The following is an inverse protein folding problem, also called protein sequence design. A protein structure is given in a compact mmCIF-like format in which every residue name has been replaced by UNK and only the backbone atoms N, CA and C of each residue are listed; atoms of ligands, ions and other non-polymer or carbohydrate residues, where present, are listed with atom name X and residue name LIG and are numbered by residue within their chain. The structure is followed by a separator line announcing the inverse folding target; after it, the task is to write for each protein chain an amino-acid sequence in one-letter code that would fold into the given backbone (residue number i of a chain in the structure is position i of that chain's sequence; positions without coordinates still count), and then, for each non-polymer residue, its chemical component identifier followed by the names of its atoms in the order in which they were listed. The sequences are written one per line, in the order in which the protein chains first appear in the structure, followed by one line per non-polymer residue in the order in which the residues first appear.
data_IF_861507852323
#
_entry.id   IF_861507852323
#
_cell.length_a   1.000
_cell.length_b   1.000
_cell.length_c   1.000
_cell.angle_alpha   90.00
_cell.angle_beta   90.00
_cell.angle_gamma   90.00
#
_symmetry.space_group_name_H-M   'P 1'
#
loop_
_entity.id
_entity.type
_entity.pdbx_description
1 polymer ?
#
# COMPACT_ATOMS: atom_id res chain seq x y z
N UNK A 1 24.49 32.50 -13.78
CA UNK A 1 22.85 31.27 -13.79
C UNK A 1 22.43 32.17 -12.68
N UNK A 2 21.23 32.91 -12.95
CA UNK A 2 20.37 33.62 -11.93
C UNK A 2 19.32 32.68 -11.53
N UNK A 3 19.57 31.86 -10.55
CA UNK A 3 18.67 31.39 -9.82
C UNK A 3 17.06 32.07 -9.56
N UNK A 4 16.30 32.60 -10.55
CA UNK A 4 15.24 33.04 -10.59
C UNK A 4 14.00 31.81 -10.28
N UNK A 5 13.14 31.99 -9.36
CA UNK A 5 12.27 31.05 -8.78
C UNK A 5 10.72 32.11 -8.57
N UNK A 6 9.15 31.68 -9.37
CA UNK A 6 8.08 32.41 -9.36
C UNK A 6 7.32 31.36 -8.10
N UNK A 7 7.14 31.24 -7.25
CA UNK A 7 6.19 30.65 -6.16
C UNK A 7 6.93 29.30 -6.46
N UNK A 8 8.53 28.85 -6.12
CA UNK A 8 8.44 27.71 -6.12
C UNK A 8 8.79 26.98 -7.82
N UNK A 9 8.34 27.73 -8.58
CA UNK A 9 8.47 27.10 -10.15
C UNK A 9 9.80 28.02 -10.41
N UNK A 10 10.87 27.34 -11.05
CA UNK A 10 11.73 27.87 -11.46
C UNK A 10 11.34 28.51 -12.89
N UNK A 11 11.76 29.57 -12.82
CA UNK A 11 11.60 30.43 -14.17
C UNK A 11 12.63 29.93 -15.47
N UNK A 12 12.87 29.56 -16.14
CA UNK A 12 13.34 29.09 -17.33
C UNK A 12 13.64 29.86 -18.85
N UNK A 13 14.48 30.63 -18.71
CA UNK A 13 14.95 31.63 -19.69
C UNK A 13 16.06 30.47 -21.00
N UNK A 14 16.16 31.40 -22.04
CA UNK A 14 16.72 30.57 -22.91
C UNK A 14 18.49 30.22 -22.66
N UNK A 15 19.15 31.16 -21.97
CA UNK A 15 20.39 30.81 -21.33
C UNK A 15 20.35 29.65 -20.09
N UNK A 16 18.86 29.63 -19.64
CA UNK A 16 18.87 28.51 -17.84
C UNK A 16 18.85 27.18 -19.25
N UNK A 17 17.93 27.27 -20.09
CA UNK A 17 17.69 26.19 -21.04
C UNK A 17 18.65 25.10 -21.45
N UNK A 18 20.07 25.97 -21.96
CA UNK A 18 21.05 25.55 -22.23
C UNK A 18 21.70 24.92 -21.30
N UNK A 19 21.79 25.25 -20.34
CA UNK A 19 22.27 24.47 -19.04
C UNK A 19 21.84 23.76 -18.70
N UNK A 20 19.65 23.62 -18.67
CA UNK A 20 19.22 22.50 -18.42
C UNK A 20 20.09 21.15 -19.39
N UNK A 21 19.70 21.71 -20.77
CA UNK A 21 20.38 20.73 -21.48
C UNK A 21 21.70 20.06 -21.57
N UNK A 22 22.27 20.63 -21.18
CA UNK A 22 23.93 19.95 -20.87
C UNK A 22 23.83 19.03 -19.62
N UNK A 23 22.78 19.57 -18.20
CA UNK A 23 23.03 18.71 -17.30
C UNK A 23 21.78 17.56 -17.06
N UNK A 24 20.98 17.74 -17.72
CA UNK A 24 20.24 16.83 -17.87
C UNK A 24 21.07 15.32 -18.79
N UNK A 25 21.30 15.98 -20.12
CA UNK A 25 22.01 15.35 -21.16
C UNK A 25 23.16 14.76 -20.16
N UNK A 26 24.19 14.97 -19.56
CA UNK A 26 25.03 14.68 -18.68
C UNK A 26 24.69 13.51 -17.59
N UNK A 27 23.49 13.59 -16.86
CA UNK A 27 23.45 12.18 -15.62
C UNK A 27 22.99 11.30 -16.65
N UNK A 28 21.74 11.67 -18.16
CA UNK A 28 21.46 10.38 -18.53
C UNK A 28 22.88 9.53 -19.26
N UNK A 29 23.53 10.36 -19.94
CA UNK A 29 25.07 9.26 -20.24
C UNK A 29 25.95 8.47 -18.78
N UNK A 30 25.59 9.21 -18.03
CA UNK A 30 25.93 8.92 -16.86
C UNK A 30 25.27 7.46 -16.33
N UNK A 31 24.20 7.46 -16.09
CA UNK A 31 23.13 6.23 -15.63
C UNK A 31 22.96 5.08 -17.12
N UNK A 32 23.11 6.14 -17.95
CA UNK A 32 23.34 5.04 -19.01
C UNK A 32 24.52 3.95 -19.32
N UNK A 33 25.61 4.63 -18.82
CA UNK A 33 27.45 4.53 -18.72
C UNK A 33 27.15 3.02 -17.54
N UNK A 34 26.49 3.48 -16.35
CA UNK A 34 26.21 2.57 -15.44
C UNK A 34 25.62 1.51 -15.62
N UNK A 35 24.27 1.35 -16.46
CA UNK A 35 23.80 0.50 -16.75
C UNK A 35 24.12 -0.72 -17.78
N UNK A 36 25.18 0.29 -18.42
CA UNK A 36 26.10 -0.92 -19.46
C UNK A 36 27.38 -1.53 -18.78
N UNK A 37 27.37 -1.45 -17.50
CA UNK A 37 28.48 -2.45 -17.10
C UNK A 37 27.66 -3.92 -17.10
N UNK A 38 29.12 -4.55 -18.23
CA UNK A 38 29.03 -6.12 -18.29
C UNK A 38 30.19 -6.97 -17.93
N UNK A 39 31.00 -6.46 -17.15
CA UNK A 39 32.70 -6.93 -16.94
C UNK A 39 32.54 -8.17 -16.03
N UNK A 40 32.63 -9.38 -16.41
CA UNK A 40 32.77 -10.38 -15.41
C UNK A 40 32.53 -10.66 -13.81
N UNK A 41 33.38 -9.48 -13.52
CA UNK A 41 33.37 -8.65 -11.97
C UNK A 41 32.87 -7.95 -11.57
N UNK A 42 31.73 -7.71 -12.32
CA UNK A 42 30.86 -6.46 -12.20
C UNK A 42 29.43 -6.87 -11.43
N UNK A 43 28.80 -5.83 -10.32
CA UNK A 43 27.28 -6.56 -10.30
C UNK A 43 26.24 -6.84 -11.14
N UNK A 44 26.49 -6.65 -12.42
CA UNK A 44 25.83 -6.26 -13.78
C UNK A 44 26.68 -7.70 -14.59
N UNK A 45 27.44 -8.59 -14.61
CA UNK A 45 28.00 -9.69 -15.32
C UNK A 45 27.12 -10.00 -16.01
N UNK A 46 27.06 -10.10 -17.18
CA UNK A 46 25.57 -11.08 -17.88
C UNK A 46 24.62 -10.06 -17.91
N UNK A 47 24.49 -9.42 -17.05
CA UNK A 47 22.83 -8.40 -17.43
C UNK A 47 22.71 -7.58 -18.49
N UNK A 48 22.43 -8.14 -19.46
CA UNK A 48 22.08 -7.71 -21.18
C UNK A 48 21.34 -6.05 -20.68
N UNK A 49 21.42 -5.59 -19.89
CA UNK A 49 20.43 -4.27 -19.72
C UNK A 49 20.49 -3.78 -20.80
N UNK A 50 19.40 -3.12 -21.80
CA UNK A 50 19.01 -2.42 -22.83
C UNK A 50 18.33 -1.25 -22.60
N UNK A 51 18.81 0.20 -22.95
CA UNK A 51 18.28 1.37 -22.42
C UNK A 51 17.18 2.03 -23.49
N UNK A 52 16.25 1.88 -23.41
CA UNK A 52 15.81 3.14 -24.29
C UNK A 52 15.70 4.75 -23.75
N UNK A 53 15.59 5.60 -24.46
CA UNK A 53 15.03 7.11 -24.73
C UNK A 53 14.56 7.74 -25.84
N UNK A 54 14.00 8.52 -25.69
CA UNK A 54 13.22 9.12 -26.96
C UNK A 54 12.05 10.75 -26.54
N UNK A 55 11.74 11.22 -26.96
CA UNK A 55 10.68 12.06 -27.36
C UNK A 55 9.50 11.30 -26.52
N UNK A 56 9.03 10.70 -25.50
CA UNK A 56 8.00 10.33 -25.14
C UNK A 56 6.97 10.79 -24.44
N UNK A 57 7.19 12.29 -24.04
CA UNK A 57 6.68 12.99 -23.64
C UNK A 57 6.86 14.57 -24.54
N UNK A 58 5.26 14.66 -24.57
CA UNK A 58 4.70 15.84 -24.97
C UNK A 58 4.12 16.83 -24.10
N UNK A 59 4.93 18.01 -24.01
CA UNK A 59 4.84 19.66 -23.35
C UNK A 59 4.25 20.35 -23.64
N UNK A 60 4.02 21.24 -22.43
CA UNK A 60 3.54 22.45 -22.97
C UNK A 60 3.84 23.55 -22.15
N UNK A 61 3.97 24.50 -22.17
CA UNK A 61 4.52 25.79 -21.65
C UNK A 61 3.06 26.41 -20.15
N UNK A 62 3.85 26.22 -19.09
CA UNK A 62 3.14 26.66 -17.86
C UNK A 62 2.78 28.41 -18.42
N UNK A 63 3.20 29.23 -19.01
CA UNK A 63 3.07 30.62 -19.91
C UNK A 63 3.47 31.07 -18.64
N UNK A 64 2.13 32.71 -18.37
CA UNK A 64 2.44 33.53 -17.29
C UNK A 64 1.68 33.23 -16.26
N UNK A 65 2.19 33.09 -14.78
CA UNK A 65 1.58 32.86 -13.81
C UNK A 65 1.55 34.68 -13.17
N UNK A 66 0.68 35.06 -12.42
CA UNK A 66 0.42 36.43 -11.88
C UNK A 66 1.61 37.74 -12.44
N UNK A 67 1.54 37.69 -13.74
CA UNK A 67 2.43 38.10 -14.64
C UNK A 67 3.82 38.40 -14.84
N UNK A 68 4.18 36.93 -14.39
CA UNK A 68 5.70 36.32 -14.70
C UNK A 68 5.17 35.26 -16.07
N UNK A 69 6.41 35.92 -16.94
CA UNK A 69 6.55 34.65 -17.90
C UNK A 69 7.70 33.68 -17.61
N UNK A 70 6.92 32.69 -17.43
CA UNK A 70 8.22 31.17 -17.23
C UNK A 70 8.82 30.72 -18.22
N UNK A 71 8.30 31.57 -19.15
CA UNK A 71 9.14 30.93 -20.66
C UNK A 71 9.01 29.15 -21.21
N UNK A 72 10.71 28.52 -20.96
CA UNK A 72 10.25 27.36 -21.06
C UNK A 72 10.40 26.28 -20.20
N UNK A 73 9.81 26.96 -19.06
CA UNK A 73 8.78 25.97 -17.98
C UNK A 73 8.15 25.64 -18.49
N UNK A 74 7.92 23.82 -18.58
CA UNK A 74 6.35 23.26 -18.90
C UNK A 74 5.91 22.09 -18.28
N UNK A 75 4.70 21.95 -18.70
CA UNK A 75 4.08 20.91 -18.00
C UNK A 75 4.05 19.61 -18.89
N UNK A 76 3.52 18.09 -18.46
CA UNK A 76 3.22 17.45 -19.28
C UNK A 76 1.91 17.58 -19.73
N UNK A 77 1.72 17.25 -21.04
CA UNK A 77 0.48 17.78 -21.88
C UNK A 77 -0.22 16.42 -22.23
N UNK A 78 1.06 15.18 -22.38
CA UNK A 78 0.89 13.95 -22.53
C UNK A 78 2.03 12.96 -22.82
N UNK A 79 1.52 11.82 -22.44
CA UNK A 79 3.00 10.76 -22.41
C UNK A 79 2.00 9.21 -23.58
N UNK A 80 3.33 9.15 -24.73
CA UNK A 80 3.50 8.10 -25.82
C UNK A 80 3.30 7.10 -25.11
N UNK A 81 2.12 6.67 -24.63
CA UNK A 81 1.95 5.16 -23.54
C UNK A 81 2.67 3.91 -24.59
N UNK A 82 1.68 4.40 -26.01
CA UNK A 82 1.75 2.99 -27.52
C UNK A 82 3.50 2.82 -27.57
N UNK A 83 4.51 4.02 -27.39
CA UNK A 83 5.73 3.64 -27.77
C UNK A 83 6.75 3.32 -26.74
N UNK A 84 6.20 3.99 -25.26
CA UNK A 84 6.43 2.91 -23.74
C UNK A 84 6.48 1.84 -24.25
N UNK A 85 5.67 1.33 -24.10
CA UNK A 85 4.69 -0.27 -24.22
C UNK A 85 5.41 -0.86 -25.17
N UNK A 86 5.50 -0.22 -26.17
CA UNK A 86 6.72 -1.15 -27.16
C UNK A 86 8.15 -1.28 -27.00
N UNK A 87 8.75 -0.23 -26.52
CA UNK A 87 10.28 -0.43 -25.49
C UNK A 87 10.11 -1.48 -24.42
N UNK A 88 9.20 -1.53 -23.29
CA UNK A 88 9.14 -2.37 -22.71
C UNK A 88 9.34 -3.69 -23.16
N UNK A 89 8.13 -4.44 -23.83
CA UNK A 89 7.84 -5.59 -24.20
C UNK A 89 9.19 -6.40 -25.20
N UNK A 90 9.67 -5.62 -25.67
CA UNK A 90 11.38 -5.55 -25.99
C UNK A 90 12.46 -6.19 -24.80
N UNK A 91 11.58 -5.88 -23.93
CA UNK A 91 12.83 -6.08 -22.39
C UNK A 91 13.73 -4.24 -21.64
N UNK A 92 13.22 -3.61 -22.36
CA UNK A 92 14.34 -2.68 -22.39
C UNK A 92 13.78 -1.57 -21.05
N UNK A 93 14.73 -1.29 -20.60
CA UNK A 93 14.33 -0.03 -19.34
C UNK A 93 14.29 1.14 -19.86
N UNK A 94 13.11 1.92 -19.82
CA UNK A 94 13.26 3.03 -20.57
C UNK A 94 13.64 4.12 -19.79
N UNK A 95 14.14 5.40 -19.97
CA UNK A 95 15.01 6.37 -19.38
C UNK A 95 14.56 7.84 -20.00
N UNK A 96 13.97 8.19 -19.05
CA UNK A 96 13.24 9.79 -18.83
C UNK A 96 13.61 10.77 -18.46
N UNK A 97 13.68 11.71 -19.01
CA UNK A 97 14.56 12.78 -18.68
C UNK A 97 13.45 14.15 -18.33
N UNK A 98 13.58 14.80 -17.46
CA UNK A 98 12.64 16.07 -17.16
C UNK A 98 12.35 16.71 -18.30
N UNK A 99 12.53 16.53 -19.12
CA UNK A 99 12.27 17.31 -20.43
C UNK A 99 11.37 17.07 -21.28
N UNK A 100 10.52 18.16 -22.06
CA UNK A 100 9.31 17.19 -23.15
C UNK A 100 9.34 18.51 -24.22
N UNK A 101 9.02 18.12 -25.34
CA UNK A 101 8.99 18.77 -26.43
C UNK A 101 7.76 19.06 -26.89
N UNK A 102 7.25 19.82 -27.46
CA UNK A 102 6.05 20.80 -28.25
C UNK A 102 6.04 20.17 -29.43
N UNK A 103 5.20 20.04 -30.20
CA UNK A 103 4.55 19.74 -31.58
C UNK A 103 5.51 20.59 -32.25
N UNK A 104 5.84 22.03 -31.83
CA UNK A 104 6.57 22.92 -32.58
C UNK A 104 8.11 22.82 -32.70
N UNK A 105 8.57 21.72 -31.87
CA UNK A 105 9.82 21.52 -31.72
C UNK A 105 10.48 22.41 -30.94
N UNK A 106 10.21 22.87 -29.74
CA UNK A 106 10.46 23.62 -28.69
C UNK A 106 10.43 22.80 -27.40
N UNK A 107 11.75 23.31 -26.55
CA UNK A 107 11.84 22.29 -25.74
C UNK A 107 11.52 22.13 -24.28
N UNK A 108 11.19 22.26 -23.64
CA UNK A 108 10.37 22.58 -22.28
C UNK A 108 11.06 21.73 -20.76
N UNK A 109 11.55 22.57 -19.62
CA UNK A 109 11.98 21.83 -18.85
C UNK A 109 11.07 22.00 -17.68
N UNK A 110 10.86 20.73 -17.22
CA UNK A 110 9.64 19.57 -16.43
C UNK A 110 10.00 19.46 -15.26
N UNK A 111 9.30 19.40 -14.10
CA UNK A 111 9.35 18.57 -12.92
C UNK A 111 9.90 16.80 -12.99
N UNK A 112 10.71 16.56 -11.82
CA UNK A 112 10.70 15.34 -12.40
C UNK A 112 9.36 14.80 -11.66
N UNK A 113 8.65 15.31 -10.78
CA UNK A 113 7.85 14.98 -10.10
C UNK A 113 6.45 14.78 -10.98
N UNK A 114 6.21 16.10 -11.70
CA UNK A 114 5.50 15.79 -13.14
C UNK A 114 5.63 14.85 -13.77
N UNK A 115 7.11 14.36 -14.21
CA UNK A 115 7.22 13.39 -15.69
C UNK A 115 6.86 12.11 -14.80
N UNK A 116 7.07 12.40 -13.84
CA UNK A 116 6.85 10.51 -12.69
C UNK A 116 5.59 10.26 -13.00
N UNK A 117 4.64 11.33 -11.89
CA UNK A 117 3.37 10.77 -11.91
C UNK A 117 2.82 10.79 -12.84
N UNK A 118 2.96 11.57 -14.09
CA UNK A 118 1.88 11.71 -15.19
C UNK A 118 1.84 10.44 -15.97
N UNK A 119 3.48 10.08 -16.31
CA UNK A 119 3.78 8.82 -16.69
C UNK A 119 3.38 7.54 -15.90
N UNK A 120 3.63 7.40 -14.88
CA UNK A 120 2.80 6.12 -13.65
C UNK A 120 1.13 6.27 -14.17
N UNK A 121 0.48 7.51 -13.84
CA UNK A 121 -0.66 7.41 -14.33
C UNK A 121 -1.05 7.28 -15.92
N UNK A 122 -0.54 7.55 -16.41
CA UNK A 122 -0.69 6.97 -18.08
C UNK A 122 -0.37 5.73 -18.14
N UNK A 123 0.90 5.48 -17.86
CA UNK A 123 0.85 3.77 -17.98
C UNK A 123 -0.10 2.61 -17.03
N UNK A 124 -1.28 3.51 -16.11
CA UNK A 124 -2.04 2.86 -15.47
C UNK A 124 -0.71 1.50 -14.68
N UNK A 125 0.39 1.56 -14.00
CA UNK A 125 1.49 1.29 -13.48
C UNK A 125 0.77 0.69 -12.09
N UNK A 126 1.55 -0.41 -11.96
CA UNK A 126 1.17 -0.76 -10.26
C UNK A 126 2.23 -0.53 -9.67
N UNK A 127 2.89 0.12 -9.32
CA UNK A 127 3.89 0.98 -8.61
C UNK A 127 4.62 2.18 -8.93
N UNK A 128 4.32 3.31 -7.98
CA UNK A 128 5.58 4.24 -8.72
C UNK A 128 6.48 4.38 -7.32
N UNK A 129 7.81 5.21 -7.46
CA UNK A 129 8.68 4.88 -6.01
C UNK A 129 9.30 5.97 -6.61
N UNK A 130 9.54 7.12 -5.66
CA UNK A 130 10.32 8.52 -5.49
C UNK A 130 11.59 7.83 -4.36
N UNK A 131 12.87 8.22 -5.16
CA UNK A 131 13.93 7.81 -4.13
C UNK A 131 14.18 9.40 -3.58
N UNK A 132 14.20 9.24 -2.59
CA UNK A 132 14.54 10.75 -1.47
C UNK A 132 15.84 10.79 -0.78
N UNK A 133 15.97 11.84 -0.47
CA UNK A 133 17.36 12.03 0.65
C UNK A 133 16.69 11.79 2.11
N UNK A 134 15.29 11.29 2.62
CA UNK A 134 14.94 11.63 3.89
C UNK A 134 14.10 9.98 3.55
N UNK A 135 13.59 9.36 4.61
CA UNK A 135 13.29 7.82 4.96
C UNK A 135 11.69 7.67 4.73
N UNK A 136 11.21 8.58 5.03
CA UNK A 136 9.90 9.10 4.41
C UNK A 136 8.55 9.68 5.38
N UNK A 137 7.72 9.57 5.61
CA UNK A 137 6.90 10.27 6.46
C UNK A 137 6.77 10.44 8.05
N UNK A 138 7.13 10.63 8.78
CA UNK A 138 6.81 10.96 9.83
C UNK A 138 5.94 11.27 10.41
N UNK A 139 5.55 10.39 11.96
CA UNK A 139 4.49 10.30 12.77
C UNK A 139 4.92 10.97 14.01
N UNK A 140 4.19 11.58 14.96
CA UNK A 140 3.66 12.51 15.72
C UNK A 140 5.24 12.56 16.98
N UNK A 141 5.91 10.60 16.64
CA UNK A 141 7.04 10.85 17.72
C UNK A 141 7.85 10.88 16.53
N UNK A 142 8.34 11.39 15.66
CA UNK A 142 8.93 11.07 14.57
C UNK A 142 9.81 9.79 14.02
N UNK A 143 8.62 8.83 14.27
CA UNK A 143 9.18 7.61 13.79
C UNK A 143 8.41 7.21 12.44
N UNK A 144 8.95 6.62 11.59
CA UNK A 144 8.64 6.44 9.85
C UNK A 144 7.23 5.97 10.02
N UNK A 145 6.06 6.49 9.36
CA UNK A 145 4.61 5.57 9.29
C UNK A 145 5.14 4.90 7.65
N UNK A 146 5.76 3.40 8.21
CA UNK A 146 5.00 2.64 7.16
C UNK A 146 4.47 2.61 5.80
N UNK A 147 3.01 2.54 5.75
CA UNK A 147 1.89 2.94 4.95
C UNK A 147 1.11 4.04 5.60
N UNK A 148 0.81 4.54 4.32
CA UNK A 148 -0.62 5.57 4.58
C UNK A 148 -1.68 5.16 3.24
N UNK A 149 -2.83 5.51 4.16
CA UNK A 149 -3.89 5.28 3.10
C UNK A 149 -3.56 6.57 2.06
N UNK A 150 -4.19 7.35 1.14
CA UNK A 150 -4.61 8.62 0.71
C UNK A 150 -5.02 9.78 1.59
N UNK A 151 -6.48 9.14 2.18
CA UNK A 151 -6.30 10.34 3.20
C UNK A 151 -6.03 10.46 4.49
N UNK A 152 -4.88 9.22 4.66
CA UNK A 152 -4.33 9.31 5.83
C UNK A 152 -3.22 10.39 5.42
N UNK A 153 -2.72 10.17 4.35
CA UNK A 153 -1.51 10.96 3.69
C UNK A 153 -2.10 12.80 3.29
N UNK A 154 -3.14 12.72 2.77
CA UNK A 154 -3.89 14.21 2.76
C UNK A 154 -3.79 14.65 4.25
N UNK A 155 -4.15 14.11 5.72
CA UNK A 155 -4.28 14.31 6.71
C UNK A 155 -2.91 14.87 7.10
N UNK A 156 -1.84 14.08 7.05
CA UNK A 156 -0.50 14.24 6.71
C UNK A 156 -0.31 15.73 6.60
N UNK A 157 -0.50 16.31 5.10
CA UNK A 157 -0.40 17.55 4.56
C UNK A 157 -1.21 18.32 4.99
N UNK A 158 -1.98 18.07 5.64
CA UNK A 158 -3.25 19.45 5.96
C UNK A 158 -2.76 19.62 7.87
N UNK A 159 -1.66 19.04 8.08
CA UNK A 159 -1.67 18.77 9.17
C UNK A 159 -0.09 20.12 9.70
N UNK A 160 -0.67 21.20 10.53
CA UNK A 160 0.53 21.75 10.76
C UNK A 160 1.98 21.41 11.42
N UNK A 161 2.12 20.37 11.24
CA UNK A 161 3.33 19.61 11.56
C UNK A 161 4.16 19.55 10.26
N UNK A 162 5.47 19.86 10.68
CA UNK A 162 6.70 20.39 10.30
C UNK A 162 6.90 18.15 9.44
N UNK A 163 7.12 18.53 8.02
CA UNK A 163 7.66 17.00 7.54
C UNK A 163 8.82 17.52 7.01
N UNK A 164 9.91 16.67 6.39
CA UNK A 164 10.71 16.90 5.66
C UNK A 164 10.22 17.41 4.16
N UNK A 165 11.17 18.48 3.83
CA UNK A 165 11.01 18.89 2.61
C UNK A 165 10.82 18.15 1.32
N UNK A 166 11.95 17.12 1.06
CA UNK A 166 11.43 16.22 0.10
C UNK A 166 9.66 15.67 0.20
N UNK A 167 9.76 15.27 1.21
CA UNK A 167 8.24 14.30 1.97
C UNK A 167 7.43 15.39 1.21
N UNK A 168 7.56 16.73 1.36
CA UNK A 168 6.72 17.65 1.28
C UNK A 168 6.52 17.89 -0.02
N UNK A 169 7.52 17.77 -1.07
CA UNK A 169 7.41 17.30 -2.49
C UNK A 169 6.68 16.43 -3.26
N UNK A 170 7.17 15.35 -2.42
CA UNK A 170 7.00 14.28 -3.14
C UNK A 170 5.20 13.67 -2.47
N UNK A 171 4.80 13.89 -1.77
CA UNK A 171 4.01 13.46 -0.81
C UNK A 171 2.75 13.71 -1.79
N UNK A 172 2.39 15.14 -1.79
CA UNK A 172 0.89 15.43 -3.03
C UNK A 172 1.34 14.68 -3.99
N UNK A 173 2.65 14.60 -4.85
CA UNK A 173 2.19 13.35 -6.21
C UNK A 173 2.75 11.78 -6.11
N UNK A 174 2.52 11.65 -4.75
CA UNK A 174 2.11 9.76 -4.38
C UNK A 174 0.59 10.03 -4.26
N UNK A 175 0.25 11.22 -3.59
CA UNK A 175 -1.54 10.76 -3.43
C UNK A 175 -2.21 11.23 -5.07
N UNK A 176 -1.54 12.37 -5.54
CA UNK A 176 -2.29 12.75 -7.25
C UNK A 176 -1.81 11.18 -8.18
N UNK A 177 -1.15 10.30 -8.11
CA UNK A 177 -0.96 9.16 -9.11
C UNK A 177 -2.16 8.31 -8.17
N UNK A 178 -2.07 7.69 -6.69
CA UNK A 178 -2.66 6.68 -5.94
C UNK A 178 -4.45 7.08 -6.45
N UNK A 179 -4.84 8.34 -6.36
CA UNK A 179 -6.26 8.83 -6.72
C UNK A 179 -6.91 8.56 -8.36
N UNK A 180 -5.46 8.54 -8.98
CA UNK A 180 -5.61 8.48 -10.55
C UNK A 180 -5.44 6.71 -10.83
N UNK A 181 -5.10 5.90 -9.93
CA UNK A 181 -5.00 4.31 -10.22
C UNK A 181 -3.90 3.51 -9.85
N UNK A 182 -2.65 4.64 -9.72
CA UNK A 182 -1.61 3.88 -9.49
C UNK A 182 -2.17 3.28 -7.83
N UNK A 183 -1.97 1.68 -7.89
CA UNK A 183 -2.16 0.64 -6.63
C UNK A 183 -1.14 0.85 -5.55
N UNK A 184 0.21 1.68 -5.77
CA UNK A 184 0.94 1.77 -4.46
C UNK A 184 1.85 3.09 -4.91
N UNK A 185 1.89 3.87 -4.10
CA UNK A 185 3.23 4.80 -4.42
C UNK A 185 3.98 4.70 -3.17
N UNK A 186 5.30 4.87 -3.52
CA UNK A 186 6.08 4.53 -2.11
C UNK A 186 7.41 5.62 -2.20
N UNK A 187 7.55 6.36 -0.75
CA UNK A 187 8.61 7.07 -0.62
C UNK A 187 10.07 6.67 0.33
N UNK A 188 11.24 6.32 -0.88
CA UNK A 188 11.91 5.47 0.21
C UNK A 188 13.20 6.54 0.09
N UNK A 189 14.38 6.28 1.43
CA UNK A 189 15.59 6.73 0.94
C UNK A 189 16.40 6.12 0.17
N UNK A 190 17.33 6.99 -0.59
CA UNK A 190 18.47 6.81 -2.22
C UNK A 190 19.85 6.45 -1.12
N UNK A 191 19.73 6.97 0.08
CA UNK A 191 21.23 6.23 0.88
C UNK A 191 21.03 4.89 1.22
N UNK A 192 20.22 4.71 1.31
CA UNK A 192 19.81 3.11 2.10
C UNK A 192 20.48 1.77 0.64
N UNK A 193 21.60 0.95 0.78
CA UNK A 193 22.29 0.46 0.01
C UNK A 193 20.88 -0.53 -0.26
N UNK A 194 20.74 -0.90 -1.35
CA UNK A 194 19.68 -1.54 -1.87
C UNK A 194 18.51 -1.35 -1.80
N UNK A 195 18.14 0.05 -1.49
CA UNK A 195 16.62 0.79 -0.91
C UNK A 195 16.02 -0.04 -1.88
N UNK A 196 15.56 -0.44 -3.15
CA UNK A 196 14.61 -0.25 -4.25
C UNK A 196 14.09 -2.19 -4.02
N UNK A 197 15.46 -2.86 -3.74
CA UNK A 197 15.07 -4.41 -2.88
C UNK A 197 14.56 -4.44 -2.10
N UNK A 198 15.09 -3.52 -1.26
CA UNK A 198 14.04 -3.75 0.24
C UNK A 198 13.10 -3.63 0.03
N UNK A 199 12.59 -2.62 -0.65
CA UNK A 199 10.87 -1.84 -0.38
C UNK A 199 10.40 -3.09 -0.95
N UNK A 200 10.42 -3.79 -2.41
CA UNK A 200 9.87 -4.46 -3.11
C UNK A 200 9.71 -5.49 -3.19
N UNK A 201 11.14 -6.26 -2.48
CA UNK A 201 10.77 -7.53 -2.12
C UNK A 201 10.91 -8.00 -0.44
N UNK A 202 10.69 -7.04 0.65
CA UNK A 202 10.56 -7.12 1.96
C UNK A 202 9.16 -7.21 2.19
N UNK A 203 8.60 -7.68 3.32
CA UNK A 203 7.19 -7.65 4.07
C UNK A 203 6.83 -6.26 4.83
N UNK A 204 8.31 -5.77 5.29
CA UNK A 204 8.08 -4.61 5.95
C UNK A 204 8.53 -3.57 5.02
N UNK A 205 9.03 -3.37 4.25
CA UNK A 205 9.48 -2.11 3.87
C UNK A 205 11.02 -1.25 4.29
N UNK A 206 11.03 0.10 3.92
CA UNK A 206 12.06 0.64 4.62
C UNK A 206 11.62 1.79 4.38
N UNK A 207 10.65 2.12 3.43
CA UNK A 207 10.20 3.82 3.69
C UNK A 207 8.64 3.48 3.73
N UNK A 208 7.94 4.81 3.33
CA UNK A 208 6.19 4.99 3.20
C UNK A 208 5.83 4.26 2.12
N UNK A 209 5.38 3.44 2.30
CA UNK A 209 3.74 3.15 1.03
C UNK A 209 2.80 4.42 1.42
N UNK A 210 1.98 4.45 0.27
CA UNK A 210 0.91 5.49 0.00
C UNK A 210 0.16 4.45 -0.84
N UNK A 211 -1.37 3.73 -0.59
CA UNK A 211 -2.20 3.15 -1.08
C UNK A 211 -3.67 4.02 -1.13
N UNK A 212 -4.34 3.83 -1.98
CA UNK A 212 -6.34 4.50 -2.40
C UNK A 212 -6.51 4.25 -1.00
N UNK A 213 -6.64 2.99 -0.90
CA UNK A 213 -7.37 2.09 0.59
C UNK A 213 -6.38 1.07 0.80
N UNK A 214 -6.60 0.95 2.78
CA UNK A 214 -5.93 0.20 3.26
C UNK A 214 -5.85 -1.64 2.42
N UNK A 215 -4.84 -2.04 1.88
CA UNK A 215 -4.47 -3.56 1.17
C UNK A 215 -5.29 -4.48 2.39
N UNK A 216 -6.49 -4.55 2.65
CA UNK A 216 -7.15 -5.28 3.58
C UNK A 216 -8.77 -5.91 2.73
N UNK A 217 -8.42 -6.35 1.79
CA UNK A 217 -9.53 -7.16 1.38
C UNK A 217 -10.81 -8.09 2.52
N UNK A 218 -11.54 -7.39 3.29
CA UNK A 218 -12.09 -8.43 3.99
C UNK A 218 -13.78 -9.03 2.66
N UNK A 219 -13.65 -10.66 2.71
CA UNK A 219 -14.10 -10.82 1.95
C UNK A 219 -14.69 -12.30 2.54
N UNK A 220 -15.71 -12.80 1.98
CA UNK A 220 -16.38 -13.73 2.33
C UNK A 220 -15.12 -15.40 1.86
N UNK A 221 -14.75 -16.74 2.39
CA UNK A 221 -13.90 -17.50 2.30
C UNK A 221 -14.37 -18.45 1.20
N UNK A 222 -13.77 -18.89 0.86
CA UNK A 222 -14.03 -19.70 -0.53
C UNK A 222 -13.05 -21.06 -0.25
N UNK A 223 -13.70 -22.52 -1.00
CA UNK A 223 -12.52 -23.08 -0.67
C UNK A 223 -10.91 -23.38 -1.43
N UNK A 224 -10.75 -22.16 -2.13
CA UNK A 224 -9.42 -22.28 -2.24
C UNK A 224 -8.63 -21.48 -1.25
N UNK A 225 -9.11 -20.73 -0.28
CA UNK A 225 -8.19 -20.24 1.04
C UNK A 225 -8.26 -21.25 1.99
N UNK A 226 -8.94 -22.26 2.28
CA UNK A 226 -8.79 -23.28 3.18
C UNK A 226 -7.39 -23.84 3.53
N UNK A 227 -6.81 -23.60 2.21
CA UNK A 227 -5.19 -23.76 2.41
C UNK A 227 -4.53 -22.48 3.08
N UNK A 228 -4.61 -20.95 3.17
CA UNK A 228 -3.87 -20.53 3.55
C UNK A 228 -4.73 -20.14 4.88
N UNK A 229 -6.02 -20.77 5.49
CA UNK A 229 -6.44 -20.31 6.60
C UNK A 229 -5.92 -21.25 7.50
N UNK A 230 -5.63 -22.55 7.21
CA UNK A 230 -4.98 -23.94 7.86
C UNK A 230 -3.87 -23.27 8.22
N UNK A 231 -2.96 -22.58 7.07
CA UNK A 231 -1.68 -22.31 7.26
C UNK A 231 -1.20 -20.93 8.65
N UNK A 232 -2.29 -20.26 8.73
CA UNK A 232 -3.00 -19.19 9.66
C UNK A 232 -3.14 -19.99 11.11
N UNK A 233 -3.94 -20.37 10.85
CA UNK A 233 -4.23 -21.73 12.34
C UNK A 233 -3.54 -22.41 12.87
N UNK A 234 -2.70 -23.48 12.48
CA UNK A 234 -2.18 -24.23 12.95
C UNK A 234 -0.46 -23.95 14.28
N UNK A 235 -0.15 -22.67 13.99
CA UNK A 235 0.79 -22.12 15.33
C UNK A 235 0.04 -22.02 16.24
N UNK A 236 -1.74 -21.46 16.34
CA UNK A 236 -2.34 -21.07 17.55
C UNK A 236 -3.37 -22.29 18.11
N UNK A 237 -3.02 -23.68 17.20
CA UNK A 237 -3.75 -24.50 17.64
C UNK A 237 -2.48 -25.31 18.31
N UNK A 238 -1.45 -25.51 17.93
CA UNK A 238 -0.06 -25.85 18.68
C UNK A 238 -0.03 -25.54 20.11
N UNK A 239 -0.21 -24.18 20.05
CA UNK A 239 0.14 -23.38 21.47
C UNK A 239 -1.34 -23.87 21.82
N UNK A 240 -2.35 -24.41 22.15
CA UNK A 240 -3.38 -24.61 22.69
C UNK A 240 -5.00 -23.58 22.80
N UNK A 241 -4.05 -22.51 21.93
CA UNK A 241 -5.14 -21.18 22.03
C UNK A 241 -6.52 -21.33 21.08
N UNK A 242 -6.24 -22.27 19.70
CA UNK A 242 -7.35 -22.38 19.32
C UNK A 242 -7.66 -24.27 19.77
N UNK A 243 -8.94 -24.40 18.61
CA UNK A 243 -9.14 -25.70 19.25
C UNK A 243 -8.65 -26.40 17.60
N UNK A 244 -8.39 -27.32 17.30
CA UNK A 244 -7.98 -28.18 16.22
C UNK A 244 -9.34 -28.45 15.27
N UNK A 245 -8.83 -27.57 14.30
CA UNK A 245 -9.92 -28.54 12.43
C UNK A 245 -9.23 -28.96 11.99
N UNK A 246 -9.89 -29.83 10.85
CA UNK A 246 -9.40 -30.99 9.93
C UNK A 246 -10.11 -29.76 9.07
N UNK A 247 -9.19 -30.18 7.84
CA UNK A 247 -9.39 -29.82 6.95
C UNK A 247 -11.08 -29.78 5.67
N UNK A 248 -10.97 -31.46 6.36
CA UNK A 248 -12.60 -31.65 5.61
C UNK A 248 -13.95 -31.11 6.62
N UNK A 249 -13.04 -30.50 7.77
CA UNK A 249 -14.60 -29.72 8.60
C UNK A 249 -14.39 -27.88 8.07
N UNK A 250 -12.90 -27.43 7.77
CA UNK A 250 -13.36 -26.11 7.13
C UNK A 250 -13.60 -26.25 5.37
N UNK A 251 -13.32 -27.07 4.64
CA UNK A 251 -14.06 -27.26 3.51
C UNK A 251 -15.55 -27.25 3.28
N UNK A 252 -15.95 -28.10 4.70
CA UNK A 252 -18.12 -27.96 4.60
C UNK A 252 -18.06 -26.87 5.06
N UNK A 253 -17.85 -26.08 6.21
CA UNK A 253 -17.90 -24.94 6.58
C UNK A 253 -17.48 -23.41 5.96
N UNK A 254 -16.91 -23.75 5.24
CA UNK A 254 -15.98 -22.74 4.61
C UNK A 254 -16.69 -21.02 4.27
N UNK A 255 -18.21 -21.51 3.85
CA UNK A 255 -19.30 -20.21 3.78
C UNK A 255 -19.58 -19.49 5.27
N UNK A 256 -19.24 -19.96 6.06
CA UNK A 256 -19.05 -19.17 7.26
C UNK A 256 -17.83 -18.48 7.53
N UNK A 257 -17.04 -18.57 6.91
CA UNK A 257 -15.18 -17.53 7.18
C UNK A 257 -15.33 -16.61 6.32
N UNK A 258 -14.59 -15.65 6.62
CA UNK A 258 -14.62 -14.42 6.09
C UNK A 258 -12.69 -14.70 6.34
N UNK A 259 -12.18 -14.18 5.45
CA UNK A 259 -10.83 -13.65 5.31
C UNK A 259 -10.35 -12.18 4.97
N UNK A 260 -9.62 -11.92 5.74
CA UNK A 260 -8.24 -10.90 5.64
C UNK A 260 -7.47 -11.48 4.86
N UNK A 261 -7.41 -10.73 3.57
CA UNK A 261 -6.29 -10.99 2.68
C UNK A 261 -5.58 -8.95 2.71
N UNK A 262 -4.30 -9.74 2.37
CA UNK A 262 -3.35 -8.62 2.33
C UNK A 262 -2.11 -9.48 1.53
N UNK A 263 -1.83 -8.59 0.55
CA UNK A 263 -0.93 -8.86 -0.80
C UNK A 263 -0.98 -10.42 -1.28
N UNK A 264 -2.55 -11.03 -1.30
CA UNK A 264 -2.54 -12.26 -1.99
C UNK A 264 -2.99 -13.34 -1.06
N UNK A 265 -2.18 -12.73 0.27
CA UNK A 265 -2.64 -14.02 1.54
C UNK A 265 -3.09 -13.68 2.39
N UNK A 266 -3.53 -14.88 2.79
CA UNK A 266 -4.17 -14.83 3.90
C UNK A 266 -3.93 -14.52 5.79
N UNK A 267 -4.26 -12.82 5.99
CA UNK A 267 -3.26 -12.54 6.86
C UNK A 267 -4.26 -12.70 8.29
N UNK A 268 -5.97 -13.02 8.37
CA UNK A 268 -6.59 -13.09 9.20
C UNK A 268 -7.71 -13.46 8.86
N UNK A 269 -8.73 -14.45 9.54
CA UNK A 269 -9.39 -14.95 9.38
C UNK A 269 -10.58 -15.00 10.78
N UNK A 270 -11.98 -15.11 10.08
CA UNK A 270 -13.36 -15.70 11.70
C UNK A 270 -14.40 -15.94 11.02
N UNK A 271 -15.27 -16.82 11.80
CA UNK A 271 -16.00 -17.89 11.68
C UNK A 271 -17.38 -17.30 12.63
N UNK A 272 -18.47 -17.00 11.51
CA UNK A 272 -19.53 -16.71 12.35
C UNK A 272 -20.63 -17.70 12.18
N UNK A 273 -21.21 -18.26 13.32
CA UNK A 273 -22.44 -19.19 13.78
C UNK A 273 -23.52 -18.27 14.10
N UNK A 274 -24.38 -18.84 13.56
CA UNK A 274 -25.72 -18.14 13.62
C UNK A 274 -26.47 -19.33 14.33
N UNK A 275 -27.51 -18.35 15.69
CA UNK A 275 -28.36 -18.80 15.93
C UNK A 275 -29.82 -18.17 16.22
N UNK A 276 -30.73 -18.35 15.18
CA UNK A 276 -31.54 -17.51 14.95
C UNK A 276 -32.57 -17.34 16.07
N UNK A 277 -32.92 -18.51 16.51
CA UNK A 277 -33.98 -18.59 17.07
C UNK A 277 -33.49 -17.81 19.11
N UNK A 278 -32.32 -17.87 19.06
CA UNK A 278 -31.97 -16.91 20.15
C UNK A 278 -31.37 -15.35 19.63
N UNK A 279 -31.84 -15.17 18.47
CA UNK A 279 -31.14 -13.55 18.04
C UNK A 279 -29.79 -13.69 18.29
N UNK A 280 -28.57 -14.27 17.95
CA UNK A 280 -27.37 -14.56 18.22
C UNK A 280 -26.34 -15.37 17.64
N UNK A 281 -25.09 -14.81 17.56
CA UNK A 281 -24.44 -15.79 17.00
C UNK A 281 -22.44 -15.57 17.65
N UNK A 282 -22.40 -16.89 17.56
CA UNK A 282 -20.69 -17.20 17.97
C UNK A 282 -20.06 -16.33 17.12
N UNK A 283 -18.99 -15.59 17.55
CA UNK A 283 -17.96 -15.30 16.85
C UNK A 283 -16.83 -16.46 17.25
N UNK A 284 -16.55 -17.28 16.24
CA UNK A 284 -15.16 -18.30 16.71
C UNK A 284 -13.91 -18.07 15.52
N UNK A 285 -13.14 -18.50 15.61
CA UNK A 285 -11.67 -18.97 14.83
C UNK A 285 -11.31 -17.67 14.69
N UNK A 286 -11.68 -16.37 15.09
CA UNK A 286 -10.87 -14.80 14.90
C UNK A 286 -9.46 -15.62 15.11
N UNK A 287 -8.39 -15.10 14.54
CA UNK A 287 -7.35 -15.47 14.19
C UNK A 287 -6.96 -14.26 13.52
N UNK A 288 -5.45 -13.59 13.44
CA UNK A 288 -4.60 -12.54 12.47
C UNK A 288 -2.93 -13.44 12.96
N UNK A 289 -1.89 -13.17 11.44
CA UNK A 289 -1.14 -13.61 11.85
C UNK A 289 -0.45 -12.96 12.71
N UNK A 290 0.81 -13.52 13.42
CA UNK A 290 1.18 -12.85 14.50
C UNK A 290 1.88 -11.71 13.99
N UNK A 291 2.52 -11.72 12.85
CA UNK A 291 3.40 -10.38 12.43
C UNK A 291 2.29 -8.89 12.47
N UNK A 292 1.25 -9.44 12.34
CA UNK A 292 -0.53 -8.18 11.88
C UNK A 292 -0.86 -7.55 12.92
N UNK A 293 -0.28 -8.08 14.03
CA UNK A 293 -1.35 -8.31 15.23
C UNK A 293 -1.70 -6.66 15.53
N UNK A 294 -0.72 -5.77 15.41
CA UNK A 294 -0.40 -4.54 15.92
C UNK A 294 -1.17 -3.24 15.05
N UNK A 295 -1.82 -4.25 13.64
CA UNK A 295 -2.01 -3.29 12.92
C UNK A 295 -3.64 -3.23 12.43
N UNK A 296 -3.95 -3.06 13.80
CA UNK A 296 -6.18 -3.06 13.90
C UNK A 296 -6.66 -4.07 13.50
N UNK A 297 -6.05 -5.48 12.35
CA UNK A 297 -6.37 -6.25 11.99
C UNK A 297 -7.79 -6.85 12.49
N UNK A 298 -7.33 -7.19 13.56
CA UNK A 298 -8.49 -8.50 14.77
C UNK A 298 -9.70 -7.60 15.35
N UNK A 299 -9.07 -5.97 14.85
CA UNK A 299 -10.72 -4.97 15.04
C UNK A 299 -11.56 -4.85 13.91
N UNK A 300 -10.70 -4.90 12.67
CA UNK A 300 -11.26 -4.81 11.46
C UNK A 300 -12.13 -6.02 11.07
N UNK A 301 -11.97 -6.95 11.30
CA UNK A 301 -12.14 -8.37 11.39
C UNK A 301 -13.80 -8.50 12.30
N UNK A 302 -13.63 -8.10 13.32
CA UNK A 302 -14.15 -8.23 14.45
C UNK A 302 -15.58 -7.37 14.13
N UNK A 303 -15.31 -5.97 13.61
CA UNK A 303 -16.53 -5.30 13.25
C UNK A 303 -16.91 -5.80 12.19
N UNK A 304 -16.64 -6.39 11.12
CA UNK A 304 -16.84 -6.96 9.76
C UNK A 304 -18.16 -7.83 10.21
N UNK A 305 -17.79 -9.02 11.08
CA UNK A 305 -18.87 -10.05 11.41
C UNK A 305 -19.80 -9.51 12.61
N UNK A 306 -19.72 -8.29 12.94
CA UNK A 306 -20.78 -7.94 13.79
C UNK A 306 -21.80 -7.49 12.90
N UNK A 307 -21.41 -6.64 11.16
CA UNK A 307 -22.14 -6.13 10.57
C UNK A 307 -22.83 -7.15 9.78
N UNK A 308 -22.25 -8.11 9.48
CA UNK A 308 -22.82 -9.59 8.96
C UNK A 308 -24.06 -10.37 10.13
N UNK A 309 -23.62 -10.11 11.47
CA UNK A 309 -24.58 -10.31 11.90
C UNK A 309 -25.88 -9.83 12.35
N UNK A 310 -25.48 -8.05 12.51
CA UNK A 310 -26.92 -7.42 12.39
C UNK A 310 -27.49 -7.32 10.78
N UNK A 311 -27.23 -7.74 9.50
CA UNK A 311 -27.43 -8.04 8.69
C UNK A 311 -28.77 -9.53 8.31
N UNK A 312 -28.30 -10.21 9.30
CA UNK A 312 -28.58 -11.54 9.56
C UNK A 312 -29.55 -11.05 10.69
N UNK A 313 -30.07 -9.89 11.41
CA UNK A 313 -30.81 -9.71 12.28
C UNK A 313 -30.65 -10.06 13.54
N UNK A 314 -29.21 -9.90 13.69
CA UNK A 314 -29.02 -10.72 15.18
C UNK A 314 -28.64 -9.34 15.99
N UNK A 315 -29.00 -9.81 17.55
CA UNK A 315 -28.38 -8.84 18.36
C UNK A 315 -27.87 -9.06 19.40
N UNK A 316 -27.10 -10.30 19.54
CA UNK A 316 -25.81 -10.50 20.04
C UNK A 316 -24.48 -11.06 19.51
N UNK A 317 -23.76 -10.89 19.85
CA UNK A 317 -22.26 -11.87 19.36
C UNK A 317 -21.62 -12.60 21.09
N UNK A 318 -21.80 -13.63 21.05
CA UNK A 318 -20.98 -14.21 22.01
C UNK A 318 -19.94 -15.00 21.36
N UNK A 319 -18.81 -14.90 22.42
CA UNK A 319 -17.27 -15.73 21.82
C UNK A 319 -16.54 -16.17 23.09
N UNK A 320 -16.43 -17.89 22.39
CA UNK A 320 -15.22 -18.43 23.78
C UNK A 320 -14.08 -18.80 23.69
N UNK A 321 -13.46 -17.80 24.55
CA UNK A 321 -11.95 -17.81 24.69
C UNK A 321 -11.37 -18.58 26.11
N UNK A 322 -10.18 -18.99 26.22
CA UNK A 322 -9.25 -19.36 27.38
C UNK A 322 -8.31 -18.37 27.50
N UNK A 323 -7.78 -17.61 26.55
CA UNK A 323 -6.26 -16.63 26.75
C UNK A 323 -6.80 -15.10 26.35
N UNK A 324 -7.48 -14.68 25.21
CA UNK A 324 -8.02 -13.63 25.24
C UNK A 324 -9.07 -12.76 25.65
N UNK A 325 -9.41 -12.96 27.17
CA UNK A 325 -10.34 -12.41 27.54
C UNK A 325 -10.11 -10.88 27.76
N UNK A 326 -8.88 -10.11 27.96
CA UNK A 326 -8.96 -8.68 27.75
C UNK A 326 -9.16 -8.26 26.50
N UNK A 327 -8.68 -8.63 25.85
CA UNK A 327 -8.89 -8.75 23.87
C UNK A 327 -10.69 -7.97 23.61
N UNK A 328 -11.14 -8.72 24.31
CA UNK A 328 -12.72 -8.69 23.85
C UNK A 328 -13.16 -7.68 25.58
N UNK A 329 -12.95 -7.78 26.42
CA UNK A 329 -13.41 -6.41 27.27
C UNK A 329 -13.22 -5.15 27.03
N UNK A 330 -12.00 -4.75 26.08
CA UNK A 330 -11.67 -3.44 25.87
C UNK A 330 -12.75 -3.44 25.00
N UNK A 331 -13.78 -4.07 23.97
CA UNK A 331 -14.31 -4.25 22.49
C UNK A 331 -15.89 -4.41 23.41
N UNK A 332 -16.09 -4.13 24.46
CA UNK A 332 -17.55 -4.19 24.49
C UNK A 332 -18.06 -5.32 24.94
N UNK A 333 -17.03 -6.34 24.91
CA UNK A 333 -18.04 -7.71 25.27
C UNK A 333 -17.64 -7.23 27.00
N UNK A 334 -18.96 -8.59 27.52
CA UNK A 334 -18.81 -8.74 29.30
C UNK A 334 -19.02 -10.10 29.25
N UNK A 335 -17.96 -10.56 30.65
CA UNK A 335 -17.93 -12.15 30.71
C UNK A 335 -19.64 -12.67 31.02
N UNK A 336 -19.82 -13.60 30.70
CA UNK A 336 -21.41 -14.24 31.15
C UNK A 336 -20.85 -16.13 31.61
N UNK A 337 -21.84 -16.49 32.15
CA UNK A 337 -22.19 -17.62 32.42
C UNK A 337 -22.38 -18.51 31.11
N UNK A 338 -21.72 -19.99 31.29
CA UNK A 338 -22.74 -20.88 30.01
C UNK A 338 -24.03 -21.05 30.13
N UNK A 339 -24.57 -20.95 30.93
CA UNK A 339 -25.91 -20.43 30.90
C UNK A 339 -26.34 -19.26 30.03
N UNK A 340 -25.75 -18.63 29.82
CA UNK A 340 -26.28 -17.45 28.23
C UNK A 340 -25.90 -17.53 26.99
N UNK A 341 -25.14 -19.03 26.94
CA UNK A 341 -24.88 -19.38 25.28
C UNK A 341 -26.16 -20.00 25.23
N UNK A 342 -26.92 -19.93 23.84
CA UNK A 342 -27.60 -20.62 22.64
C UNK A 342 -27.53 -22.10 23.39
N UNK A 343 -29.09 -22.61 23.47
CA UNK A 343 -29.25 -24.20 23.68
C UNK A 343 -28.41 -25.19 23.03
N UNK A 344 -28.28 -25.25 21.39
CA UNK A 344 -27.82 -26.09 20.99
C UNK A 344 -25.95 -26.04 21.37
N UNK A 345 -25.71 -24.59 21.70
CA UNK A 345 -24.00 -24.34 21.45
C UNK A 345 -23.30 -24.95 23.36
N UNK A 346 -24.94 -25.06 24.07
CA UNK A 346 -24.33 -25.69 25.74
C UNK A 346 -24.28 -27.05 25.48
N UNK A 347 -24.98 -27.65 24.86
CA UNK A 347 -24.87 -29.36 24.44
C UNK A 347 -23.74 -29.24 23.82
N UNK A 348 -23.14 -28.38 23.15
CA UNK A 348 -21.57 -29.08 22.57
C UNK A 348 -20.19 -27.97 23.40
N UNK A 349 -21.12 -27.31 24.31
CA UNK A 349 -19.45 -27.05 25.43
C UNK A 349 -18.71 -27.71 25.95
N UNK A 350 -17.67 -27.76 25.44
CA UNK A 350 -15.93 -28.96 26.13
C UNK A 350 -16.20 -28.22 27.15
N UNK A 351 -16.69 -28.57 28.01
CA UNK A 351 -16.20 -28.77 29.72
C UNK A 351 -14.66 -28.56 30.39
N UNK A 352 -13.86 -29.37 29.43
CA UNK A 352 -12.45 -29.51 29.64
C UNK A 352 -11.66 -28.31 29.07
N UNK A 353 -11.91 -27.82 28.11
CA UNK A 353 -11.09 -26.70 27.98
C UNK A 353 -11.59 -25.16 29.15
N UNK A 354 -12.67 -25.28 30.00
CA UNK A 354 -12.91 -24.30 30.67
C UNK A 354 -12.97 -23.11 29.71
N UNK A 355 -13.27 -22.87 28.96
CA UNK A 355 -13.17 -21.42 27.91
C UNK A 355 -14.30 -20.49 28.68
N UNK A 356 -13.94 -19.19 28.87
CA UNK A 356 -14.78 -18.01 29.55
C UNK A 356 -15.19 -17.65 27.91
N UNK A 357 -16.55 -17.31 28.49
CA UNK A 357 -17.88 -16.89 28.01
C UNK A 357 -17.95 -15.28 27.72
N UNK A 358 -18.21 -14.89 26.45
CA UNK A 358 -18.14 -13.39 26.79
C UNK A 358 -19.17 -13.15 25.48
N UNK A 359 -19.69 -12.08 26.03
CA UNK A 359 -21.28 -11.21 25.46
C UNK A 359 -21.09 -9.81 24.68
N UNK A 360 -21.31 -9.38 23.56
CA UNK A 360 -21.40 -8.38 23.09
C UNK A 360 -22.63 -8.15 22.30
N UNK A 361 -23.25 -6.94 23.22
CA UNK A 361 -24.77 -6.43 22.29
C UNK A 361 -24.50 -6.00 20.73
N UNK A 362 -25.05 -6.13 20.02
CA UNK A 362 -24.42 -5.54 18.84
C UNK A 362 -25.64 -5.03 18.08
#
# INVERSE_FOLDING_TARGET
INDSYHQGIRLTDAETMQCVKEAVGRVRLEIEALLSMGLANSPMANADIRVAGGNFITAQPIGVINGVDLQHTGSVRKVDVAALNDRMEFGEVVLLSPLGFSPTGEVFNLTLEDVATATAIALDADKLVFLMDTDGVLDKKDSLLKELTVAQAQAVLTSKRPQPDDVNLFLPCAIRACEAGVARTHLISRHTDGAVLQELFSNEGIGTMVVESTLNTLRDASIEDVGGILQLLRPLEEQGILVRRSRELLEREIERFVVLEHDHRIVGCAALYPFPDEASAELACLAVDTQCRDRGYGEAVLNHMADLAKQQKLKKLFVLTTRTAHWFLERGFVESDVTALPAQKKLLYNYQRKSKVFVRKI
#
